data_IF_650447508748
#
_entry.id   IF_650447508748
#
_cell.length_a   1.000
_cell.length_b   1.000
_cell.length_c   1.000
_cell.angle_alpha   90.00
_cell.angle_beta   90.00
_cell.angle_gamma   90.00
#
_symmetry.space_group_name_H-M   'P 1'
#
loop_
_entity.id
_entity.type
_entity.pdbx_description
1 polymer ?
#
# COMPACT_ATOMS: atom_id res chain seq x y z
N UNK A 1 -7.77 -8.26 16.24
CA UNK A 1 -6.78 -8.31 14.99
C UNK A 1 -5.32 -7.31 15.39
N UNK A 2 -5.29 -6.34 14.95
CA UNK A 2 -3.75 -5.83 15.92
C UNK A 2 -3.06 -6.46 17.24
N UNK A 3 -4.58 -6.29 18.48
CA UNK A 3 -4.10 -7.04 19.64
C UNK A 3 -3.65 -8.38 19.46
N UNK A 4 -3.51 -9.31 18.47
CA UNK A 4 -3.52 -10.54 18.16
C UNK A 4 -2.32 -10.68 17.13
N UNK A 5 -1.09 -9.73 16.90
CA UNK A 5 -0.02 -9.50 15.83
C UNK A 5 -0.53 -9.19 14.69
N UNK A 6 -1.49 -9.01 14.05
CA UNK A 6 -1.46 -8.31 12.91
C UNK A 6 -1.41 -6.97 13.13
N UNK A 7 -0.92 -6.39 11.56
CA UNK A 7 -0.78 -5.07 11.40
C UNK A 7 -1.49 -4.47 10.61
N UNK A 8 -2.39 -3.47 11.13
CA UNK A 8 -3.28 -2.50 10.20
C UNK A 8 -2.25 -1.21 9.71
N UNK A 9 -2.98 -0.94 8.30
CA UNK A 9 -2.63 0.25 8.34
C UNK A 9 -3.93 1.00 7.89
N UNK A 10 -4.09 2.38 8.18
CA UNK A 10 -5.40 3.00 7.65
C UNK A 10 -4.70 4.32 6.95
N UNK A 11 -5.66 4.69 6.00
CA UNK A 11 -5.21 6.08 5.68
C UNK A 11 -6.44 7.27 6.54
N UNK A 12 -6.87 8.14 5.92
CA UNK A 12 -7.37 9.20 6.89
C UNK A 12 -8.82 9.17 7.06
N UNK A 13 -9.11 9.00 8.10
CA UNK A 13 -10.49 9.30 8.57
C UNK A 13 -11.09 7.98 8.88
N UNK A 14 -10.19 7.23 9.91
CA UNK A 14 -10.45 5.96 9.96
C UNK A 14 -12.13 5.90 10.86
N UNK A 15 -13.55 5.21 10.18
CA UNK A 15 -14.55 5.51 11.46
C UNK A 15 -15.25 7.01 11.07
N UNK A 16 -14.62 7.63 10.55
CA UNK A 16 -15.42 8.96 10.87
C UNK A 16 -17.00 9.34 10.40
N UNK A 17 -17.32 8.39 9.77
CA UNK A 17 -18.57 8.02 9.52
C UNK A 17 -19.46 6.76 10.10
N UNK A 18 -20.10 6.60 10.43
CA UNK A 18 -20.69 5.25 11.34
C UNK A 18 -21.82 4.73 10.32
N UNK A 19 -22.07 3.72 10.72
CA UNK A 19 -23.39 2.62 9.74
C UNK A 19 -24.53 3.24 9.23
N UNK A 20 -24.92 4.53 9.92
CA UNK A 20 -25.62 4.99 9.42
C UNK A 20 -25.69 6.44 8.37
N UNK A 21 -24.33 6.58 8.15
CA UNK A 21 -23.71 7.59 7.29
C UNK A 21 -23.34 9.49 8.30
N UNK A 22 -23.86 8.96 9.53
CA UNK A 22 -23.58 10.20 10.11
C UNK A 22 -22.20 10.33 10.40
N UNK A 23 -21.62 11.62 10.00
CA UNK A 23 -19.89 12.09 10.58
C UNK A 23 -19.85 11.96 11.95
N UNK A 24 -18.83 11.81 12.52
CA UNK A 24 -18.36 12.19 14.19
C UNK A 24 -17.61 13.66 14.05
N UNK A 25 -18.31 14.39 14.92
CA UNK A 25 -17.86 16.08 15.59
C UNK A 25 -16.29 15.59 15.80
N UNK A 26 -15.48 14.22 16.25
CA UNK A 26 -14.33 14.44 16.25
C UNK A 26 -13.52 14.10 15.47
N UNK A 27 -14.20 14.12 14.61
CA UNK A 27 -13.11 13.82 13.06
C UNK A 27 -13.02 11.98 12.70
N UNK A 28 -12.73 11.12 13.72
CA UNK A 28 -12.27 10.20 13.78
C UNK A 28 -12.76 9.19 14.97
N UNK A 29 -13.47 7.99 14.77
CA UNK A 29 -13.79 6.92 15.82
C UNK A 29 -13.00 6.98 17.10
N UNK A 30 -13.52 7.10 18.38
CA UNK A 30 -13.34 6.81 19.16
C UNK A 30 -12.03 5.61 19.49
N UNK A 31 -12.67 4.34 18.63
CA UNK A 31 -11.78 3.06 18.70
C UNK A 31 -10.64 3.49 18.33
N UNK A 32 -10.78 4.27 16.57
CA UNK A 32 -9.59 4.49 15.90
C UNK A 32 -8.66 5.06 17.21
N UNK A 33 -9.16 6.19 17.60
CA UNK A 33 -7.79 7.31 18.61
C UNK A 33 -7.45 6.33 19.24
N UNK A 34 -8.05 5.11 19.85
CA UNK A 34 -7.80 4.43 21.07
C UNK A 34 -6.27 3.78 20.10
N UNK A 35 -6.91 3.08 19.12
CA UNK A 35 -6.11 1.95 18.09
C UNK A 35 -4.73 2.57 18.33
N UNK A 36 -4.76 4.10 17.33
CA UNK A 36 -3.47 4.54 16.57
C UNK A 36 -2.91 5.75 17.70
N UNK A 37 -3.46 5.36 19.20
CA UNK A 37 -2.77 6.30 20.16
C UNK A 37 -2.63 7.88 19.42
N UNK A 38 -3.79 8.81 19.18
CA UNK A 38 -3.85 10.03 18.90
C UNK A 38 -4.86 10.46 19.32
N UNK A 39 -5.13 11.64 19.17
CA UNK A 39 -6.06 12.31 19.22
C UNK A 39 -6.27 13.37 17.61
N UNK A 40 -7.54 13.07 17.14
CA UNK A 40 -7.89 14.16 15.92
C UNK A 40 -7.41 15.43 16.07
N UNK A 41 -6.60 16.44 15.65
CA UNK A 41 -6.37 17.88 15.69
C UNK A 41 -7.34 18.40 14.09
N UNK A 42 -7.17 17.95 13.08
CA UNK A 42 -7.77 18.72 11.87
C UNK A 42 -7.71 17.88 10.88
N UNK A 43 -8.59 18.20 10.25
CA UNK A 43 -8.60 17.66 8.35
C UNK A 43 -8.86 18.81 7.79
N UNK A 44 -8.15 18.92 6.55
CA UNK A 44 -8.01 19.80 5.43
C UNK A 44 -7.77 19.63 4.09
N UNK A 45 -8.46 20.07 3.21
CA UNK A 45 -8.06 19.85 1.53
C UNK A 45 -6.96 20.12 1.69
N UNK A 46 -6.48 19.82 0.47
CA UNK A 46 -4.57 20.19 -0.18
C UNK A 46 -4.67 20.26 -1.58
N UNK A 47 -4.27 21.75 -2.12
CA UNK A 47 -4.12 21.52 -3.37
C UNK A 47 -3.30 20.20 -4.48
N UNK A 48 -3.24 19.93 -5.40
CA UNK A 48 -2.40 19.17 -6.33
C UNK A 48 -1.42 19.59 -6.83
N UNK A 49 -0.27 18.79 -6.84
CA UNK A 49 0.90 19.12 -7.44
C UNK A 49 1.16 19.69 -8.89
N UNK A 50 0.16 19.53 -9.65
CA UNK A 50 0.14 19.94 -10.94
C UNK A 50 -0.79 21.12 -10.92
N UNK A 51 -0.28 22.30 -11.95
CA UNK A 51 -1.09 23.37 -12.23
C UNK A 51 -1.16 23.42 -13.38
N UNK A 52 -2.87 23.57 -13.58
CA UNK A 52 -3.96 23.95 -13.07
C UNK A 52 -4.12 22.62 -12.35
N UNK A 53 -5.14 22.11 -11.41
CA UNK A 53 -5.60 21.15 -10.91
C UNK A 53 -6.39 19.88 -11.67
N UNK A 54 -6.23 19.04 -11.42
CA UNK A 54 -7.16 17.74 -12.13
C UNK A 54 -8.07 18.32 -11.97
N UNK A 55 -8.48 17.71 -10.37
CA UNK A 55 -9.51 16.89 -9.46
C UNK A 55 -10.17 18.41 -8.41
N UNK A 56 -8.89 18.94 -7.70
CA UNK A 56 -8.94 19.84 -7.18
C UNK A 56 -9.20 21.21 -7.33
N UNK A 57 -10.97 21.60 -6.83
CA UNK A 57 -11.77 22.68 -6.82
C UNK A 57 -11.12 24.09 -7.45
N UNK A 58 -11.63 24.95 -7.80
CA UNK A 58 -10.55 26.38 -7.42
C UNK A 58 -11.16 27.13 -6.45
N UNK A 59 -9.86 27.31 -5.56
CA UNK A 59 -9.76 28.18 -4.19
C UNK A 59 -11.22 29.08 -4.26
N UNK A 60 -12.18 29.14 -3.28
CA UNK A 60 -12.93 30.85 -3.90
C UNK A 60 -12.68 31.71 -2.60
N UNK A 61 -11.77 31.36 -1.96
CA UNK A 61 -11.57 32.10 -0.56
C UNK A 61 -10.17 31.35 -0.41
N UNK A 62 -9.38 32.53 -0.08
CA UNK A 62 -7.71 32.56 0.37
C UNK A 62 -8.01 31.79 1.62
N UNK A 63 -6.61 30.45 1.56
CA UNK A 63 -6.54 29.66 2.70
C UNK A 63 -7.90 28.69 3.03
N UNK A 64 -8.43 28.37 2.33
CA UNK A 64 -9.43 27.56 2.20
C UNK A 64 -8.62 26.14 1.97
N UNK A 65 -7.83 25.76 1.39
CA UNK A 65 -7.31 24.70 0.80
C UNK A 65 -5.93 24.79 0.80
N UNK A 66 -5.06 24.05 1.60
CA UNK A 66 -3.64 24.15 2.13
C UNK A 66 -2.79 24.35 0.64
N UNK A 67 -1.76 24.93 0.27
CA UNK A 67 -0.43 24.64 -0.31
C UNK A 67 -0.34 23.10 -0.38
N UNK A 68 -0.11 22.85 -2.03
CA UNK A 68 0.73 21.09 -2.06
C UNK A 68 2.16 21.07 -1.35
N UNK A 69 2.19 20.02 -0.60
CA UNK A 69 3.91 20.40 -0.42
C UNK A 69 3.70 18.67 0.29
N UNK A 70 4.79 17.73 -0.12
CA UNK A 70 5.06 16.28 0.36
C UNK A 70 4.93 16.47 1.85
N UNK A 71 4.06 15.44 2.37
CA UNK A 71 5.11 14.62 3.88
C UNK A 71 6.32 14.29 3.97
N UNK A 72 7.16 14.55 5.03
CA UNK A 72 8.23 14.16 5.00
C UNK A 72 8.45 13.32 6.33
N UNK A 73 8.74 12.11 5.41
CA UNK A 73 9.49 11.02 6.67
C UNK A 73 10.55 11.16 7.47
N UNK A 74 9.95 11.04 8.84
CA UNK A 74 10.75 11.15 9.95
C UNK A 74 11.47 9.61 11.00
N UNK A 75 12.60 9.51 11.65
CA UNK A 75 12.93 8.66 12.38
C UNK A 75 13.42 7.55 11.12
N UNK A 76 12.08 6.35 11.34
CA UNK A 76 13.15 5.03 10.64
C UNK A 76 12.52 5.38 8.75
N UNK A 77 11.89 6.62 8.77
CA UNK A 77 11.11 6.94 7.84
C UNK A 77 12.06 7.65 7.05
N UNK A 78 12.95 8.62 7.92
CA UNK A 78 14.14 9.46 6.93
C UNK A 78 14.18 9.44 5.63
N UNK A 79 14.58 10.14 4.63
CA UNK A 79 14.68 9.84 3.48
C UNK A 79 13.34 9.77 2.78
N UNK A 80 12.17 9.45 2.71
CA UNK A 80 10.86 9.07 2.18
C UNK A 80 10.14 10.04 2.22
N UNK A 81 9.40 10.60 1.22
CA UNK A 81 8.28 11.28 1.15
C UNK A 81 7.24 10.79 0.60
N UNK A 82 5.88 11.28 0.91
CA UNK A 82 4.54 10.98 0.71
C UNK A 82 4.08 12.29 0.34
N UNK A 83 3.33 12.27 -0.86
CA UNK A 83 2.45 12.80 -1.53
C UNK A 83 1.03 12.65 -1.13
N UNK A 84 0.69 13.88 -0.08
CA UNK A 84 -0.64 14.05 -0.17
C UNK A 84 -1.75 14.23 -0.88
N UNK A 85 -3.41 13.84 -0.70
CA UNK A 85 -3.67 13.14 -1.57
C UNK A 85 -4.99 13.82 -1.21
N UNK A 86 -6.17 14.62 -1.94
CA UNK A 86 -7.35 15.37 -1.56
C UNK A 86 -7.64 15.78 -0.28
N UNK A 87 -6.20 15.23 1.05
CA UNK A 87 -6.63 15.83 2.79
C UNK A 87 -5.20 15.41 3.22
N UNK A 88 -5.18 16.40 4.14
CA UNK A 88 -4.08 16.43 5.02
C UNK A 88 -5.13 16.47 6.27
N UNK A 89 -4.67 15.13 6.95
CA UNK A 89 -5.11 15.14 8.20
C UNK A 89 -4.20 14.88 9.64
N UNK A 90 -4.12 15.98 10.27
CA UNK A 90 -3.01 16.06 11.00
C UNK A 90 -3.79 15.49 12.97
N UNK A 91 -3.14 15.01 13.35
CA UNK A 91 -2.76 14.28 14.79
C UNK A 91 -1.82 14.95 16.11
N UNK A 92 -2.75 14.92 17.04
CA UNK A 92 -1.77 15.12 18.40
C UNK A 92 -1.50 13.50 18.86
N UNK A 93 -0.37 13.77 19.37
CA UNK A 93 0.39 12.26 19.52
C UNK A 93 -0.12 12.09 21.27
N UNK A 94 -0.32 10.67 21.49
CA UNK A 94 -0.35 10.49 22.64
C UNK A 94 0.91 9.47 22.99
N UNK A 95 0.70 8.05 22.93
CA UNK A 95 1.84 7.10 23.16
C UNK A 95 2.35 6.66 21.52
N UNK A 96 1.53 6.89 20.56
CA UNK A 96 2.35 6.50 19.34
C UNK A 96 3.77 6.82 18.35
N UNK A 97 4.41 6.39 18.05
CA UNK A 97 5.48 7.10 17.66
C UNK A 97 5.45 7.76 15.91
N UNK A 98 4.89 8.99 15.88
CA UNK A 98 5.41 9.88 14.53
C UNK A 98 6.51 9.56 13.46
N UNK A 99 5.94 9.69 12.49
CA UNK A 99 6.77 8.90 11.12
C UNK A 99 6.83 9.44 9.60
N UNK A 100 5.20 10.80 9.81
CA UNK A 100 5.14 11.74 8.73
C UNK A 100 4.60 13.08 8.95
N UNK A 101 5.40 14.10 8.37
CA UNK A 101 5.56 15.53 8.85
C UNK A 101 4.70 16.31 7.96
N UNK A 102 3.75 17.10 7.79
CA UNK A 102 3.47 18.35 7.08
C UNK A 102 3.78 19.31 7.92
N UNK A 103 5.09 19.90 7.34
CA UNK A 103 6.09 21.51 7.95
C UNK A 103 5.89 20.59 9.06
N UNK A 104 5.82 21.12 10.74
CA UNK A 104 5.99 20.75 11.56
C UNK A 104 4.73 19.48 12.35
N UNK A 105 3.73 19.90 11.67
CA UNK A 105 2.83 18.74 12.22
C UNK A 105 2.78 17.75 12.12
N UNK A 106 2.39 16.61 12.99
CA UNK A 106 2.28 15.14 12.61
C UNK A 106 1.22 14.79 11.68
N UNK A 107 1.28 13.76 10.58
CA UNK A 107 0.48 13.75 10.05
C UNK A 107 0.30 12.16 9.45
N UNK A 108 1.31 11.74 10.23
CA UNK A 108 1.62 9.90 10.20
C UNK A 108 2.19 9.17 11.11
N UNK A 109 1.43 8.07 11.62
CA UNK A 109 2.22 7.84 13.41
C UNK A 109 2.01 5.63 12.99
N UNK A 110 2.85 5.35 13.59
CA UNK A 110 2.89 3.61 14.28
C UNK A 110 2.38 3.63 15.56
N UNK A 111 1.38 2.89 15.91
CA UNK A 111 1.45 2.43 17.50
C UNK A 111 1.99 1.35 17.38
N UNK A 112 2.06 0.89 18.78
CA UNK A 112 2.08 -0.70 19.05
C UNK A 112 0.61 -0.77 19.94
N UNK A 113 -0.08 -2.06 19.50
CA UNK A 113 -1.15 -2.61 20.31
C UNK A 113 -1.18 -3.86 20.27
N UNK A 114 -0.90 -4.65 21.73
CA UNK A 114 -0.98 -5.70 22.05
C UNK A 114 0.45 -6.50 21.06
N UNK A 115 0.36 -7.25 20.73
CA UNK A 115 1.25 -7.71 19.74
C UNK A 115 1.34 -7.06 18.53
N UNK A 116 0.61 -6.21 18.00
CA UNK A 116 0.94 -6.19 16.30
C UNK A 116 1.03 -4.38 16.34
N UNK A 117 0.69 -3.84 15.28
CA UNK A 117 1.36 -2.56 14.42
C UNK A 117 -0.44 -1.64 13.97
N UNK A 118 -0.28 -0.50 14.07
CA UNK A 118 -1.28 0.13 13.60
C UNK A 118 -0.62 1.46 13.10
N UNK A 119 -0.69 1.37 12.02
CA UNK A 119 -0.35 2.70 10.91
C UNK A 119 -1.49 3.61 10.71
N UNK A 120 -1.56 5.26 10.58
CA UNK A 120 -2.44 5.84 10.74
C UNK A 120 -1.55 7.03 9.57
N UNK A 121 -2.08 6.85 8.38
CA UNK A 121 -1.59 8.42 7.72
C UNK A 121 -2.52 9.34 7.26
N UNK A 122 -2.01 10.61 7.23
CA UNK A 122 -3.50 11.55 7.17
C UNK A 122 -3.29 11.82 5.94
N UNK A 123 -3.44 11.22 5.15
CA UNK A 123 -3.76 11.18 3.55
C UNK A 123 -4.37 10.22 2.80
N UNK A 124 -5.13 10.23 1.50
CA UNK A 124 -4.95 8.80 1.01
C UNK A 124 -3.99 8.52 -0.25
N UNK A 125 -3.30 7.65 0.30
CA UNK A 125 -2.01 7.41 -0.68
C UNK A 125 -2.48 6.30 -1.53
N UNK A 126 -3.28 5.87 -1.51
CA UNK A 126 -4.21 5.31 -3.01
C UNK A 126 -4.73 5.84 -3.96
N UNK A 127 -5.34 7.29 -3.74
CA UNK A 127 -5.82 7.94 -4.48
C UNK A 127 -4.47 8.87 -5.31
N UNK A 128 -3.44 9.07 -4.51
CA UNK A 128 -2.50 10.07 -4.98
C UNK A 128 -1.63 8.63 -6.25
N UNK A 129 -1.42 7.55 -5.74
CA UNK A 129 -0.96 6.36 -6.71
C UNK A 129 -1.55 6.44 -8.12
N UNK A 130 -2.97 6.49 -8.09
CA UNK A 130 -3.88 5.91 -9.01
C UNK A 130 -4.00 7.24 -9.75
N UNK A 131 -3.87 8.40 -8.96
CA UNK A 131 -4.45 9.89 -9.93
C UNK A 131 -3.06 10.14 -10.58
N UNK A 132 -1.94 10.37 -10.28
CA UNK A 132 -1.01 11.20 -10.57
C UNK A 132 0.35 10.25 -10.52
N UNK A 133 0.18 9.00 -10.76
CA UNK A 133 1.27 7.21 -10.79
C UNK A 133 2.85 7.88 -10.04
N UNK A 134 2.34 7.84 -9.47
CA UNK A 134 3.14 8.76 -7.84
C UNK A 134 3.89 7.54 -7.40
N UNK A 135 4.89 7.16 -7.87
CA UNK A 135 6.39 6.39 -7.08
C UNK A 135 6.40 6.76 -5.91
N UNK A 136 6.60 7.61 -4.85
CA UNK A 136 7.00 7.90 -3.84
C UNK A 136 5.84 7.08 -2.79
N UNK A 137 4.63 7.45 -2.73
CA UNK A 137 3.57 6.56 -1.98
C UNK A 137 3.69 5.19 -2.07
N UNK A 138 4.20 4.56 -3.42
CA UNK A 138 4.50 3.37 -3.52
C UNK A 138 5.66 2.72 -2.49
N UNK A 139 6.97 3.25 -2.74
CA UNK A 139 7.70 3.26 -2.04
C UNK A 139 7.52 3.39 -0.85
N UNK A 140 7.25 4.26 0.22
CA UNK A 140 7.08 4.52 1.21
C UNK A 140 6.04 2.99 1.92
N UNK A 141 4.98 3.02 1.38
CA UNK A 141 4.25 1.60 1.97
C UNK A 141 4.91 0.40 1.89
N UNK A 142 5.91 0.16 0.42
CA UNK A 142 6.70 -1.13 0.63
C UNK A 142 7.43 -0.89 1.99
N UNK A 143 8.18 -0.03 2.09
CA UNK A 143 8.74 0.26 3.35
C UNK A 143 8.48 -0.37 4.78
N UNK A 144 6.89 0.48 4.59
CA UNK A 144 6.01 -0.58 6.38
C UNK A 144 5.57 -1.44 5.75
N UNK A 145 5.39 -2.65 4.65
CA UNK A 145 5.09 -3.66 4.51
C UNK A 145 6.86 -4.73 4.43
N UNK A 146 7.75 -4.15 4.55
CA UNK A 146 8.78 -4.48 4.99
C UNK A 146 9.46 -4.54 6.26
N UNK A 147 9.03 -3.40 6.87
CA UNK A 147 9.29 -3.66 8.04
C UNK A 147 8.76 -4.70 9.12
N UNK A 148 7.43 -5.39 8.40
CA UNK A 148 6.60 -6.16 8.96
C UNK A 148 6.65 -7.77 8.49
N UNK A 149 7.92 -8.01 7.62
CA UNK A 149 8.67 -9.03 6.35
C UNK A 149 7.65 -9.20 5.48
N UNK A 150 6.43 -8.13 5.24
CA UNK A 150 5.53 -8.43 4.11
C UNK A 150 6.52 -8.55 2.60
N UNK A 151 7.00 -9.16 1.90
CA UNK A 151 7.62 -9.36 0.59
C UNK A 151 6.43 -9.11 -0.64
N UNK A 152 6.71 -8.17 -1.38
CA UNK A 152 5.99 -8.99 -2.96
C UNK A 152 6.61 -10.28 -3.15
N UNK A 153 5.45 -11.17 -3.69
CA UNK A 153 5.71 -12.35 -3.98
C UNK A 153 6.22 -12.45 -5.70
N UNK A 154 7.43 -12.68 -5.57
CA UNK A 154 8.17 -12.89 -7.00
C UNK A 154 8.60 -14.18 -7.50
N UNK A 155 8.66 -13.99 -9.21
CA UNK A 155 9.18 -15.33 -9.97
C UNK A 155 10.64 -14.81 -10.80
N UNK A 156 10.97 -14.94 -10.79
CA UNK A 156 12.32 -13.77 -11.06
C UNK A 156 11.82 -12.86 -10.73
N UNK A 157 11.78 -11.87 -11.83
CA UNK A 157 11.78 -10.01 -11.55
C UNK A 157 10.53 -10.30 -11.71
N UNK A 158 9.18 -10.48 -11.79
CA UNK A 158 7.58 -10.53 -12.66
C UNK A 158 7.04 -11.09 -11.12
N UNK A 159 6.12 -10.40 -10.64
CA UNK A 159 4.87 -10.50 -9.69
C UNK A 159 4.47 -11.73 -10.05
N UNK A 160 4.44 -12.21 -8.92
CA UNK A 160 3.30 -13.86 -8.35
C UNK A 160 2.58 -13.72 -7.70
N UNK A 161 1.35 -14.11 -7.70
CA UNK A 161 -0.14 -14.70 -7.13
C UNK A 161 -0.14 -16.19 -6.92
N UNK A 162 -0.22 -16.60 -5.79
CA UNK A 162 -0.32 -18.20 -5.55
C UNK A 162 -2.21 -18.51 -5.44
N UNK A 163 -2.54 -19.72 -5.47
CA UNK A 163 -3.86 -20.02 -5.20
C UNK A 163 -3.25 -21.46 -4.73
N UNK A 164 -3.76 -21.93 -3.54
CA UNK A 164 -3.06 -23.24 -3.15
C UNK A 164 -4.42 -23.97 -2.90
N UNK A 165 -4.42 -25.18 -3.03
CA UNK A 165 -5.30 -26.00 -2.90
C UNK A 165 -5.05 -27.19 -2.77
N UNK A 166 -4.78 -28.53 -1.53
CA UNK A 166 -4.49 -28.95 -1.52
C UNK A 166 -2.41 -29.36 -1.65
N UNK A 167 -2.28 -30.43 -2.69
CA UNK A 167 -0.86 -30.58 -3.23
C UNK A 167 -0.98 -30.09 -4.24
N UNK A 168 -2.07 -28.42 -4.70
CA UNK A 168 -2.06 -28.48 -6.04
C UNK A 168 -1.70 -26.58 -5.81
N UNK A 169 -0.56 -25.85 -7.09
CA UNK A 169 -0.83 -24.38 -6.77
C UNK A 169 -1.03 -24.08 -8.67
N UNK A 170 -1.74 -23.15 -8.26
CA UNK A 170 -1.53 -22.40 -9.74
C UNK A 170 -1.18 -21.05 -9.44
N UNK A 171 0.27 -20.18 -10.10
CA UNK A 171 1.02 -19.98 -10.29
C UNK A 171 0.93 -18.40 -11.20
N UNK A 172 -0.31 -17.60 -10.49
CA UNK A 172 -0.77 -16.29 -11.63
C UNK A 172 0.49 -15.31 -11.49
N UNK A 173 1.51 -15.49 -12.60
CA UNK A 173 2.69 -14.70 -12.66
C UNK A 173 2.41 -13.38 -13.77
N UNK A 174 2.67 -12.12 -13.19
CA UNK A 174 2.21 -11.23 -14.35
C UNK A 174 3.58 -10.46 -14.86
N UNK A 175 3.06 -9.74 -16.14
CA UNK A 175 3.97 -9.26 -16.92
C UNK A 175 3.76 -7.40 -16.91
N UNK A 176 4.07 -6.62 -16.16
CA UNK A 176 3.01 -5.39 -16.09
C UNK A 176 3.76 -4.29 -16.73
N UNK A 177 4.72 -4.89 -17.72
CA UNK A 177 5.89 -3.91 -18.28
C UNK A 177 5.52 -3.90 -19.81
N UNK A 178 6.04 -2.87 -20.69
CA UNK A 178 5.89 -2.80 -21.71
C UNK A 178 7.17 -3.61 -22.47
N UNK A 179 7.77 -4.68 -22.09
CA UNK A 179 9.13 -5.55 -22.24
C UNK A 179 8.48 -6.93 -22.23
N UNK A 180 9.02 -8.14 -23.05
CA UNK A 180 8.96 -9.27 -23.04
C UNK A 180 9.70 -9.60 -21.65
N UNK A 181 9.42 -10.42 -20.67
CA UNK A 181 9.98 -10.78 -19.92
C UNK A 181 10.06 -12.36 -19.94
N UNK A 182 11.59 -12.73 -19.98
CA UNK A 182 12.14 -14.10 -19.98
C UNK A 182 12.92 -14.39 -18.51
N UNK A 183 12.37 -15.20 -17.81
CA UNK A 183 13.30 -15.60 -16.58
C UNK A 183 13.22 -17.69 -16.66
N UNK A 184 14.44 -17.87 -15.87
CA UNK A 184 14.19 -19.20 -15.18
C UNK A 184 14.28 -19.43 -13.74
N UNK A 185 13.15 -20.33 -13.49
CA UNK A 185 12.34 -19.98 -12.07
C UNK A 185 12.73 -21.58 -11.89
N UNK A 186 13.57 -21.72 -10.64
CA UNK A 186 13.27 -23.12 -9.98
C UNK A 186 12.10 -23.32 -9.18
N UNK A 187 11.51 -24.47 -9.55
CA UNK A 187 10.01 -24.87 -8.77
C UNK A 187 10.22 -25.37 -7.86
N UNK A 188 11.41 -25.82 -6.84
CA UNK A 188 11.55 -27.06 -6.34
C UNK A 188 11.07 -28.15 -5.80
N UNK A 189 10.61 -28.45 -4.97
CA UNK A 189 9.88 -30.34 -4.68
C UNK A 189 8.67 -30.23 -6.00
N UNK A 190 8.24 -29.23 -6.75
CA UNK A 190 6.93 -29.27 -7.29
C UNK A 190 7.27 -29.68 -8.91
N UNK A 191 6.22 -30.51 -9.43
CA UNK A 191 6.18 -31.29 -10.88
C UNK A 191 5.22 -30.03 -11.19
N UNK A 192 5.62 -29.87 -13.21
CA UNK A 192 4.64 -29.03 -13.59
C UNK A 192 3.41 -30.12 -14.26
N UNK A 193 2.02 -29.86 -14.03
CA UNK A 193 1.47 -30.59 -14.22
C UNK A 193 0.07 -30.08 -15.21
N UNK A 194 0.32 -29.04 -15.33
CA UNK A 194 -0.66 -28.17 -16.71
C UNK A 194 -0.01 -26.59 -16.67
N UNK A 195 -0.94 -25.74 -17.11
CA UNK A 195 -0.66 -24.25 -17.54
C UNK A 195 -2.32 -23.72 -18.03
N UNK A 196 -3.00 -22.93 -17.11
CA UNK A 196 -4.00 -22.74 -17.47
C UNK A 196 -4.65 -22.15 -18.14
N UNK A 197 -3.50 -21.10 -19.15
CA UNK A 197 -4.18 -20.18 -20.32
C UNK A 197 -3.67 -21.04 -21.20
N UNK A 198 -3.46 -22.33 -21.41
CA UNK A 198 -2.87 -22.78 -22.64
C UNK A 198 -1.48 -22.36 -23.45
N UNK A 199 -0.50 -22.00 -22.85
CA UNK A 199 -0.11 -21.51 -23.12
C UNK A 199 1.71 -22.69 -22.81
N UNK A 200 2.83 -22.71 -24.11
CA UNK A 200 3.66 -23.66 -23.76
C UNK A 200 4.85 -23.04 -22.77
N UNK A 201 5.09 -23.87 -22.36
CA UNK A 201 5.66 -23.85 -20.93
C UNK A 201 7.42 -25.25 -20.94
N UNK A 202 8.53 -24.98 -21.23
CA UNK A 202 9.58 -25.41 -20.81
C UNK A 202 10.15 -25.91 -20.13
N UNK A 203 10.09 -26.89 -19.13
CA UNK A 203 10.63 -27.38 -17.92
C UNK A 203 11.90 -28.18 -18.35
N UNK A 204 13.01 -28.17 -17.52
CA UNK A 204 14.22 -28.70 -17.79
C UNK A 204 14.52 -29.00 -16.23
N UNK A 205 14.76 -30.18 -15.78
CA UNK A 205 15.57 -30.28 -14.37
C UNK A 205 15.15 -29.64 -13.42
N UNK A 206 13.96 -29.00 -12.96
CA UNK A 206 13.40 -28.60 -12.43
C UNK A 206 13.25 -27.43 -12.14
N UNK A 207 13.65 -26.35 -13.49
CA UNK A 207 13.86 -25.29 -13.72
C UNK A 207 12.77 -24.82 -14.76
N UNK A 208 11.87 -24.22 -14.14
CA UNK A 208 10.62 -23.55 -15.62
C UNK A 208 11.50 -22.50 -16.37
N UNK A 209 11.62 -22.42 -17.65
CA UNK A 209 11.73 -21.38 -17.99
C UNK A 209 10.41 -20.40 -18.78
N UNK A 210 9.92 -19.36 -18.29
CA UNK A 210 8.96 -18.57 -18.15
C UNK A 210 9.28 -17.65 -19.81
N UNK A 211 8.37 -17.12 -20.14
CA UNK A 211 8.01 -16.12 -21.58
C UNK A 211 6.82 -15.79 -20.79
N UNK A 212 7.13 -14.47 -20.51
CA UNK A 212 5.75 -13.73 -20.74
C UNK A 212 5.97 -12.46 -21.39
N UNK A 213 4.81 -11.90 -22.24
CA UNK A 213 4.16 -11.01 -23.11
C UNK A 213 4.31 -9.68 -22.26
N UNK A 214 4.22 -8.20 -22.82
CA UNK A 214 4.17 -7.25 -22.18
C UNK A 214 2.62 -7.02 -21.91
N UNK A 215 2.27 -6.89 -20.53
CA UNK A 215 0.96 -6.75 -20.02
C UNK A 215 -0.31 -8.13 -19.91
N UNK A 216 0.80 -9.61 -20.13
CA UNK A 216 0.28 -10.76 -20.27
C UNK A 216 0.50 -11.20 -18.86
N UNK A 217 -0.42 -12.72 -18.84
CA UNK A 217 -0.26 -13.52 -17.40
C UNK A 217 0.23 -14.97 -18.00
N UNK A 218 0.74 -15.71 -17.34
CA UNK A 218 1.12 -16.95 -17.41
C UNK A 218 0.69 -17.72 -15.86
N UNK A 219 0.24 -18.74 -15.88
CA UNK A 219 -0.28 -19.69 -14.78
C UNK A 219 -0.04 -21.16 -15.38
N UNK A 220 0.93 -21.64 -14.69
CA UNK A 220 1.73 -22.81 -14.81
C UNK A 220 0.52 -23.46 -13.21
N UNK A 221 0.10 -24.32 -13.18
CA UNK A 221 -0.16 -25.46 -12.05
C UNK A 221 0.98 -26.67 -11.99
N UNK A 222 1.45 -26.43 -10.61
CA UNK A 222 1.96 -26.77 -10.21
C UNK A 222 1.33 -28.17 -8.76
N UNK A 223 2.15 -29.42 -9.03
CA UNK A 223 1.88 -30.41 -7.80
C UNK A 223 3.49 -30.61 -7.19
N UNK A 224 3.14 -31.18 -5.38
CA UNK A 224 4.07 -31.53 -4.52
C UNK A 224 3.86 -32.95 -5.04
N UNK A 225 3.54 -33.87 -5.92
CA UNK A 225 3.02 -35.36 -6.04
C UNK A 225 4.03 -35.55 -7.17
#
# INVERSE_FOLDING_TARGET
YVAAGGTLISEACPGRHDRFGFARPGGISPIAEELFSVEHYQVRRIHEPQIPPKWTPRELSYGRILPFKPFRGIGRFEGYQVLPSFCVEVYKVKESTPILLYGDSVVGVVNKFGKGLAYLIGTLLGHAYTAFDDSNNQRFLLKVLEDISVMPEKCGRLNRRRRISKDLQAWFIFNMTSQTATEIVDIGEYTLVGELIQRDLSLDSGKLKIKVRPFDILCPILSTR
#
